data_IF_206254649033
#
_entry.id   IF_206254649033
#
_cell.length_a   1.000
_cell.length_b   1.000
_cell.length_c   1.000
_cell.angle_alpha   90.00
_cell.angle_beta   90.00
_cell.angle_gamma   90.00
#
_symmetry.space_group_name_H-M   'P 1'
#
loop_
_entity.id
_entity.type
_entity.pdbx_description
1 polymer ?
#
# COMPACT_ATOMS: atom_id res chain seq x y z
N UNK A 1 26.04 -9.17 -16.47
CA UNK A 1 25.74 -10.22 -16.07
C UNK A 1 26.17 -10.22 -14.50
N UNK A 2 27.01 -9.63 -14.11
CA UNK A 2 27.30 -9.51 -12.41
C UNK A 2 26.15 -9.24 -11.44
N UNK A 3 25.36 -8.48 -12.04
CA UNK A 3 24.27 -8.01 -11.52
C UNK A 3 22.96 -9.16 -11.36
N UNK A 4 22.97 -9.66 -12.60
CA UNK A 4 21.60 -11.11 -12.32
C UNK A 4 22.46 -12.18 -11.95
N UNK A 5 23.93 -12.27 -11.63
CA UNK A 5 24.12 -13.24 -10.49
C UNK A 5 24.36 -12.91 -8.88
N UNK A 6 24.39 -11.84 -8.70
CA UNK A 6 24.08 -11.29 -7.00
C UNK A 6 22.89 -10.99 -7.10
N UNK A 7 22.03 -10.55 -7.89
CA UNK A 7 20.34 -9.86 -7.55
C UNK A 7 19.84 -10.67 -8.17
N UNK A 8 19.31 -11.60 -8.67
CA UNK A 8 18.40 -12.45 -9.83
C UNK A 8 17.41 -12.92 -8.85
N UNK A 9 16.83 -13.66 -9.51
CA UNK A 9 15.70 -14.51 -8.36
C UNK A 9 16.96 -15.99 -8.17
N UNK A 10 16.70 -16.73 -7.06
CA UNK A 10 17.50 -17.28 -6.94
C UNK A 10 19.05 -17.39 -6.50
N UNK A 11 19.58 -16.59 -6.24
CA UNK A 11 20.54 -15.67 -5.71
C UNK A 11 20.91 -15.97 -4.27
N UNK A 12 22.18 -15.87 -3.59
CA UNK A 12 22.46 -16.37 -2.68
C UNK A 12 21.95 -14.45 -1.85
N UNK A 13 21.77 -13.28 -2.88
CA UNK A 13 20.90 -12.36 -1.81
C UNK A 13 19.50 -12.18 -2.37
N UNK A 14 18.90 -13.04 -2.95
CA UNK A 14 17.26 -13.38 -2.88
C UNK A 14 16.91 -14.11 -1.77
N UNK A 15 17.41 -13.27 -0.75
CA UNK A 15 16.29 -14.18 0.47
C UNK A 15 15.11 -14.30 0.45
N UNK A 16 14.70 -15.64 0.92
CA UNK A 16 13.05 -15.61 0.56
C UNK A 16 12.58 -14.69 1.85
N UNK A 17 11.23 -14.22 1.38
CA UNK A 17 10.50 -13.30 2.14
C UNK A 17 10.08 -14.41 3.55
N UNK A 18 10.09 -15.39 3.82
CA UNK A 18 9.98 -16.02 4.83
C UNK A 18 10.91 -16.76 5.92
N UNK A 19 12.48 -15.76 5.70
CA UNK A 19 13.48 -15.99 6.69
C UNK A 19 13.27 -14.95 7.22
N UNK A 20 11.80 -14.93 8.19
CA UNK A 20 11.83 -14.45 9.34
C UNK A 20 12.47 -15.01 10.73
N UNK A 21 12.36 -14.12 12.27
CA UNK A 21 12.58 -14.57 13.34
C UNK A 21 12.34 -16.28 13.28
N UNK A 22 11.67 -16.61 13.38
CA UNK A 22 11.11 -18.02 12.80
C UNK A 22 12.40 -18.77 12.34
N UNK A 23 12.69 -18.81 11.09
CA UNK A 23 14.27 -19.26 10.40
C UNK A 23 15.17 -19.55 11.70
N UNK A 24 15.35 -18.37 12.63
CA UNK A 24 16.77 -18.45 13.34
C UNK A 24 16.68 -19.61 14.50
N UNK A 25 15.20 -19.76 15.14
CA UNK A 25 15.12 -21.31 15.58
C UNK A 25 15.37 -21.98 15.60
N UNK A 26 15.98 -22.35 14.12
CA UNK A 26 15.96 -24.22 13.41
C UNK A 26 17.92 -23.88 13.82
N UNK A 27 18.48 -23.01 13.88
CA UNK A 27 19.88 -23.19 14.63
C UNK A 27 19.70 -24.30 15.82
N UNK A 28 20.48 -24.92 15.93
CA UNK A 28 20.89 -25.80 17.26
C UNK A 28 21.51 -24.70 18.45
N UNK A 29 22.27 -23.78 18.22
CA UNK A 29 22.70 -22.92 19.14
C UNK A 29 22.50 -21.62 18.82
N UNK A 30 22.62 -21.07 20.33
CA UNK A 30 23.13 -19.28 20.16
C UNK A 30 24.20 -19.08 19.87
N UNK A 31 25.23 -19.26 19.49
CA UNK A 31 26.58 -18.91 18.70
C UNK A 31 25.87 -19.23 17.31
N UNK A 32 25.50 -19.86 16.90
CA UNK A 32 25.26 -20.23 15.36
C UNK A 32 24.27 -19.15 15.03
N UNK A 33 23.21 -18.75 15.95
CA UNK A 33 22.47 -17.62 15.97
C UNK A 33 22.76 -16.08 15.66
N UNK A 34 24.11 -16.05 16.66
CA UNK A 34 24.30 -15.19 16.54
C UNK A 34 25.72 -14.40 15.42
N UNK A 35 26.31 -15.60 15.23
CA UNK A 35 26.95 -15.17 14.05
C UNK A 35 25.59 -15.56 12.47
N UNK A 36 24.91 -15.99 12.37
CA UNK A 36 23.94 -15.93 11.87
C UNK A 36 23.22 -13.99 11.54
N UNK A 37 23.17 -13.53 12.66
CA UNK A 37 22.60 -12.16 12.43
C UNK A 37 24.08 -11.28 12.54
N UNK A 38 25.42 -11.69 12.95
CA UNK A 38 26.04 -10.99 12.62
C UNK A 38 26.45 -10.64 10.87
N UNK A 39 26.19 -11.96 10.07
CA UNK A 39 26.60 -12.11 9.13
C UNK A 39 25.41 -11.18 7.88
N UNK A 40 23.91 -11.67 8.55
CA UNK A 40 23.24 -10.94 7.99
C UNK A 40 23.45 -9.04 7.84
N UNK A 41 23.40 -8.83 9.35
CA UNK A 41 23.80 -7.39 9.75
C UNK A 41 24.99 -6.68 8.43
N UNK A 42 25.63 -7.25 8.56
CA UNK A 42 27.29 -6.55 7.71
C UNK A 42 26.46 -6.96 6.08
N UNK A 43 25.74 -7.67 5.74
CA UNK A 43 25.86 -7.56 4.36
C UNK A 43 24.06 -6.41 4.54
N UNK A 44 23.35 -6.35 5.27
CA UNK A 44 22.32 -5.13 5.34
C UNK A 44 23.56 -4.07 5.38
N UNK A 45 24.41 -3.64 6.21
CA UNK A 45 25.64 -2.52 6.06
C UNK A 45 26.00 -2.59 4.83
N UNK A 46 26.44 -3.36 4.18
CA UNK A 46 26.81 -3.01 2.66
C UNK A 46 26.20 -2.64 1.44
N UNK A 47 24.86 -3.63 1.66
CA UNK A 47 23.30 -3.09 1.05
C UNK A 47 23.27 -1.40 1.45
N UNK A 48 23.38 -0.65 2.45
CA UNK A 48 23.31 0.82 2.74
C UNK A 48 24.48 1.63 2.54
N UNK A 49 25.20 1.15 2.33
CA UNK A 49 26.01 1.80 2.73
C UNK A 49 26.13 2.82 0.64
N UNK A 50 26.27 3.69 0.50
CA UNK A 50 26.11 4.89 -0.41
C UNK A 50 27.37 5.05 -1.52
N UNK A 51 28.02 4.39 -0.88
CA UNK A 51 29.68 4.32 -1.50
C UNK A 51 29.87 3.18 -2.15
N UNK A 52 29.62 2.03 -2.29
CA UNK A 52 29.38 0.71 -2.69
C UNK A 52 28.37 -0.01 -2.99
N UNK A 53 26.92 0.51 -2.58
CA UNK A 53 26.09 -0.32 -3.06
C UNK A 53 25.21 0.33 -4.33
N UNK A 54 24.81 -0.32 -5.01
CA UNK A 54 24.06 -0.25 -6.11
C UNK A 54 22.90 0.84 -6.13
N UNK A 55 22.83 1.62 -6.67
CA UNK A 55 21.25 2.49 -6.35
C UNK A 55 20.24 1.57 -6.77
N UNK A 56 19.15 1.81 -6.07
CA UNK A 56 17.72 1.05 -5.82
C UNK A 56 17.18 1.98 -5.58
N UNK A 57 15.79 1.48 -6.27
CA UNK A 57 14.44 1.75 -6.30
C UNK A 57 13.69 0.86 -5.64
N UNK A 58 12.48 1.27 -4.53
CA UNK A 58 11.64 0.47 -3.70
C UNK A 58 10.50 0.03 -5.10
N UNK A 59 10.07 -1.11 -5.73
CA UNK A 59 9.19 -1.66 -6.18
C UNK A 59 8.75 -2.20 -5.99
N UNK A 60 6.96 -2.32 -6.00
CA UNK A 60 5.72 -2.93 -5.68
C UNK A 60 5.95 -4.32 -7.16
N UNK A 61 6.18 -5.49 -6.43
CA UNK A 61 6.07 -6.41 -7.38
C UNK A 61 4.83 -7.44 -7.07
N UNK A 62 4.74 -8.03 -7.93
CA UNK A 62 3.03 -8.76 -7.15
C UNK A 62 3.33 -10.47 -6.92
N UNK A 63 2.80 -11.14 -6.16
CA UNK A 63 3.32 -12.61 -6.26
C UNK A 63 2.75 -12.75 -7.50
N UNK A 64 3.39 -14.00 -7.48
CA UNK A 64 3.39 -15.02 -8.93
C UNK A 64 1.91 -15.80 -9.02
N UNK A 65 1.63 -16.04 -7.40
CA UNK A 65 -0.13 -16.70 -7.32
C UNK A 65 -0.75 -15.75 -6.21
N UNK A 66 -1.56 -15.06 -7.22
CA UNK A 66 -2.20 -13.84 -6.04
C UNK A 66 -3.47 -14.72 -5.15
N UNK A 67 -3.75 -14.80 -3.96
CA UNK A 67 -4.61 -15.16 -3.55
C UNK A 67 -6.08 -14.38 -3.06
N UNK A 68 -6.90 -14.78 -3.10
CA UNK A 68 -8.19 -13.84 -2.17
C UNK A 68 -7.88 -13.96 -0.61
N UNK A 69 -8.27 -13.11 -0.44
CA UNK A 69 -8.51 -13.18 0.83
C UNK A 69 -9.33 -13.75 2.02
N UNK A 70 -9.17 -14.22 3.25
CA UNK A 70 -10.04 -15.36 3.92
C UNK A 70 -10.57 -13.76 5.09
N UNK A 71 -11.98 -13.87 5.30
CA UNK A 71 -12.84 -13.66 6.70
C UNK A 71 -11.99 -13.97 7.72
N UNK A 72 -11.43 -13.10 8.54
CA UNK A 72 -10.92 -13.72 9.92
C UNK A 72 -12.42 -13.88 11.18
N UNK A 73 -12.49 -14.88 11.29
CA UNK A 73 -13.85 -14.73 12.38
C UNK A 73 -13.85 -14.64 13.38
N UNK A 74 -14.66 -13.22 14.12
CA UNK A 74 -14.21 -12.33 15.20
C UNK A 74 -12.95 -11.87 15.23
N UNK A 75 -12.64 -11.42 14.08
CA UNK A 75 -10.83 -11.26 13.97
C UNK A 75 -9.68 -11.65 14.19
N UNK A 76 -9.86 -13.44 14.36
CA UNK A 76 -9.15 -14.54 15.22
C UNK A 76 -8.26 -14.76 13.72
N UNK A 77 -6.94 -14.56 13.36
CA UNK A 77 -6.46 -15.24 12.01
C UNK A 77 -6.06 -16.27 12.09
N UNK A 78 -6.10 -17.25 13.24
CA UNK A 78 -6.38 -18.69 12.82
C UNK A 78 -7.97 -18.98 12.88
N UNK A 79 -8.95 -18.35 12.40
CA UNK A 79 -10.55 -19.06 12.14
C UNK A 79 -10.70 -18.52 10.95
N UNK A 80 -10.35 -18.76 9.78
CA UNK A 80 -10.97 -18.64 8.46
C UNK A 80 -12.12 -18.60 8.31
N UNK A 81 -12.62 -17.89 7.29
CA UNK A 81 -13.93 -17.90 6.76
C UNK A 81 -14.19 -17.87 5.24
N UNK A 82 -14.79 -17.54 5.11
CA UNK A 82 -15.44 -17.70 3.46
C UNK A 82 -14.01 -16.78 3.21
N UNK A 83 -13.84 -17.26 1.45
CA UNK A 83 -12.93 -16.47 0.57
C UNK A 83 -13.67 -15.14 0.06
N UNK A 84 -12.80 -14.04 0.01
CA UNK A 84 -13.67 -12.92 -0.31
C UNK A 84 -12.87 -12.41 -1.57
N UNK A 85 -13.37 -12.29 -2.80
CA UNK A 85 -12.61 -11.71 -4.03
C UNK A 85 -12.17 -10.04 -3.91
N UNK A 86 -11.14 -10.33 -4.62
CA UNK A 86 -10.09 -8.61 -4.36
C UNK A 86 -11.73 -7.82 -5.58
N UNK A 87 -12.53 -6.70 -4.50
CA UNK A 87 -12.96 -5.64 -5.48
C UNK A 87 -13.03 -4.60 -4.94
N UNK A 88 -13.40 -3.49 -5.62
CA UNK A 88 -13.84 -2.27 -4.82
C UNK A 88 -14.55 -2.38 -4.29
N UNK A 89 -14.81 -1.19 -3.53
CA UNK A 89 -15.91 -0.84 -2.33
C UNK A 89 -17.42 -0.62 -2.78
N UNK A 90 -18.28 -1.48 -2.21
CA UNK A 90 -19.65 -1.76 -2.90
C UNK A 90 -20.62 0.00 -3.26
N UNK A 91 -19.92 0.25 -2.33
CA UNK A 91 -20.53 1.96 -2.15
C UNK A 91 -20.49 2.63 -3.24
N UNK A 92 -19.27 2.69 -4.15
CA UNK A 92 -18.91 3.00 -5.25
C UNK A 92 -18.83 2.39 -6.35
N UNK A 93 -18.65 1.37 -6.01
CA UNK A 93 -18.86 -0.12 -7.46
C UNK A 93 -20.27 -0.96 -7.04
N UNK A 94 -21.32 -0.35 -6.99
CA UNK A 94 -22.26 -1.50 -6.92
C UNK A 94 -22.50 -2.79 -7.47
N UNK A 95 -21.48 -3.00 -8.54
CA UNK A 95 -21.54 -3.97 -10.04
C UNK A 95 -20.38 -5.27 -9.49
N UNK A 96 -19.31 -4.64 -8.02
CA UNK A 96 -18.77 -5.63 -7.10
C UNK A 96 -17.86 -6.52 -8.17
N UNK A 97 -17.36 -6.17 -9.46
CA UNK A 97 -16.70 -6.64 -10.43
C UNK A 97 -15.31 -6.72 -9.54
N UNK A 98 -15.13 -8.36 -9.28
CA UNK A 98 -13.88 -8.89 -9.22
C UNK A 98 -12.37 -8.59 -9.88
N UNK A 99 -11.36 -8.29 -9.38
CA UNK A 99 -10.32 -7.75 -9.84
C UNK A 99 -9.44 -9.00 -10.19
N UNK A 100 -8.74 -9.02 -11.57
CA UNK A 100 -8.60 -10.35 -12.60
C UNK A 100 -7.22 -10.24 -12.61
N UNK A 101 -6.72 -8.85 -12.19
CA UNK A 101 -5.35 -8.43 -13.64
C UNK A 101 -4.24 -8.75 -11.91
N UNK A 102 -3.72 -9.57 -12.03
CA UNK A 102 -2.39 -10.15 -10.80
C UNK A 102 -2.97 -9.59 -9.18
N UNK A 103 -2.36 -9.32 -8.48
CA UNK A 103 -2.59 -8.96 -7.17
C UNK A 103 -4.19 -7.74 -7.53
N UNK A 104 -4.48 -7.39 -8.20
CA UNK A 104 -5.53 -6.23 -8.56
C UNK A 104 -4.94 -4.86 -7.63
N UNK A 105 -3.71 -5.01 -7.93
CA UNK A 105 -3.78 -3.54 -7.29
C UNK A 105 -3.77 -2.49 -8.21
N UNK A 106 -3.56 -2.55 -9.61
CA UNK A 106 -3.57 -1.55 -10.87
C UNK A 106 -5.05 -1.34 -11.08
N UNK A 107 -6.02 -2.29 -11.14
CA UNK A 107 -7.64 -1.95 -11.05
C UNK A 107 -8.01 -1.31 -10.18
N UNK A 108 -7.51 -1.84 -8.54
CA UNK A 108 -7.51 -0.72 -7.43
C UNK A 108 -7.19 0.42 -7.64
N UNK A 109 -6.10 1.17 -7.93
CA UNK A 109 -5.73 2.62 -8.64
C UNK A 109 -6.72 3.20 -9.57
N UNK A 110 -6.98 2.14 -10.34
CA UNK A 110 -7.77 3.00 -11.32
C UNK A 110 -9.21 3.21 -11.02
N UNK A 111 -9.85 2.11 -9.93
CA UNK A 111 -11.12 2.27 -9.05
C UNK A 111 -11.19 3.92 -8.60
N UNK A 112 -9.87 4.11 -7.85
CA UNK A 112 -9.68 5.32 -6.75
C UNK A 112 -9.40 6.00 -7.52
N UNK A 113 -8.39 6.08 -9.03
CA UNK A 113 -8.90 8.16 -9.72
C UNK A 113 -10.38 7.64 -10.56
N UNK A 114 -10.70 7.08 -10.98
CA UNK A 114 -12.01 6.99 -11.70
C UNK A 114 -12.37 7.84 -11.44
N UNK A 115 -13.02 8.81 -12.76
CA UNK A 115 -13.89 10.18 -12.46
C UNK A 115 -15.32 10.01 -12.46
N UNK A 116 -16.18 8.81 -11.96
CA UNK A 116 -17.33 8.28 -11.08
C UNK A 116 -16.87 8.06 -9.99
N UNK A 117 -15.57 8.20 -8.86
CA UNK A 117 -15.58 8.36 -7.58
C UNK A 117 -15.29 9.83 -7.24
N UNK A 118 -16.21 10.78 -6.17
CA UNK A 118 -16.14 11.74 -5.63
C UNK A 118 -15.08 11.56 -4.82
N UNK A 119 -14.53 10.66 -4.14
CA UNK A 119 -13.83 11.54 -2.41
C UNK A 119 -12.41 11.21 -2.79
N UNK A 120 -11.72 11.23 -3.53
CA UNK A 120 -9.90 11.58 -3.74
C UNK A 120 -9.99 13.16 -4.17
N UNK A 121 -11.00 13.46 -5.23
CA UNK A 121 -10.91 14.76 -5.63
C UNK A 121 -11.25 15.70 -4.15
N UNK A 122 -12.42 15.37 -3.32
CA UNK A 122 -12.97 16.01 -2.03
C UNK A 122 -11.78 15.94 -1.38
N UNK A 123 -11.00 15.03 -1.13
CA UNK A 123 -10.19 14.76 0.09
C UNK A 123 -8.81 15.55 -0.37
N UNK A 124 -8.47 15.54 -1.48
CA UNK A 124 -7.24 16.47 -2.23
C UNK A 124 -7.28 17.67 -1.75
N UNK A 125 -8.69 18.65 -2.74
CA UNK A 125 -9.14 19.83 -2.35
C UNK A 125 -9.69 20.05 -1.01
N UNK A 126 -9.60 19.42 -0.06
CA UNK A 126 -10.11 19.86 1.18
C UNK A 126 -8.46 20.47 1.88
N UNK A 127 -7.62 19.39 1.16
CA UNK A 127 -5.89 19.51 1.82
C UNK A 127 -5.52 20.45 1.66
N UNK A 128 -5.45 20.81 0.20
CA UNK A 128 -5.01 22.16 -0.77
C UNK A 128 -5.38 23.48 -0.07
N UNK A 129 -6.85 23.06 -0.04
CA UNK A 129 -8.06 24.26 0.76
C UNK A 129 -7.17 24.45 2.33
N UNK A 130 -6.73 23.49 2.98
CA UNK A 130 -6.33 23.70 4.31
C UNK A 130 -5.37 24.33 4.40
N UNK A 131 -4.39 24.25 4.14
CA UNK A 131 -2.70 24.53 3.98
C UNK A 131 -2.89 26.02 2.98
N UNK A 132 -3.60 26.58 2.22
CA UNK A 132 -3.67 28.08 1.07
C UNK A 132 -4.90 28.41 2.31
N UNK A 133 -5.88 28.45 3.59
CA UNK A 133 -6.46 29.18 4.38
C UNK A 133 -6.69 28.89 5.55
N UNK A 134 -5.41 27.86 5.92
CA UNK A 134 -5.01 27.71 7.27
C UNK A 134 -5.83 26.52 8.24
N UNK A 135 -7.68 26.24 7.28
CA UNK A 135 -8.17 25.96 7.83
C UNK A 135 -9.18 24.92 6.79
N UNK A 136 -9.27 23.60 7.33
CA UNK A 136 -10.11 22.92 6.12
C UNK A 136 -11.12 22.87 6.19
N UNK A 137 -12.06 22.23 4.89
CA UNK A 137 -13.77 22.81 4.87
C UNK A 137 -14.34 21.42 5.62
N UNK A 138 -13.83 20.37 5.81
CA UNK A 138 -14.19 19.04 6.99
C UNK A 138 -12.81 19.08 7.77
N UNK A 139 -12.93 19.90 9.00
CA UNK A 139 -12.22 19.67 9.71
C UNK A 139 -11.27 17.73 10.76
N UNK A 140 -12.02 16.77 9.69
CA UNK A 140 -11.21 15.40 9.63
C UNK A 140 -10.59 15.43 8.33
N UNK A 141 -9.25 15.50 8.12
CA UNK A 141 -9.00 15.39 6.78
C UNK A 141 -8.33 14.30 6.58
N UNK A 142 -8.21 13.24 7.57
CA UNK A 142 -8.19 11.64 6.81
C UNK A 142 -9.58 10.79 7.31
N UNK A 143 -10.65 11.47 7.44
CA UNK A 143 -12.00 10.83 7.81
C UNK A 143 -13.08 11.70 7.43
N UNK A 144 -13.41 11.30 6.23
CA UNK A 144 -14.64 11.81 5.20
C UNK A 144 -15.98 10.77 5.67
N UNK A 145 -16.17 10.14 6.77
CA UNK A 145 -16.71 8.69 7.04
C UNK A 145 -17.98 9.78 7.74
N UNK A 146 -18.59 8.83 7.78
CA UNK A 146 -20.14 9.12 8.77
C UNK A 146 -20.04 9.74 9.83
N UNK A 147 -18.75 9.57 10.50
CA UNK A 147 -18.55 10.39 12.24
C UNK A 147 -17.89 11.65 11.85
N UNK A 148 -18.09 12.10 10.59
CA UNK A 148 -17.46 13.39 10.06
C UNK A 148 -18.22 14.24 10.19
N UNK A 149 -18.23 15.82 10.56
CA UNK A 149 -18.92 16.90 10.56
C UNK A 149 -19.34 17.32 9.26
N UNK A 150 -20.63 17.55 8.88
CA UNK A 150 -20.36 18.40 7.58
C UNK A 150 -19.85 19.78 7.37
N UNK A 151 -19.43 19.83 5.95
CA UNK A 151 -18.74 20.81 5.72
C UNK A 151 -19.25 22.12 5.95
N UNK A 152 -19.01 23.18 6.42
CA UNK A 152 -19.20 24.30 7.04
C UNK A 152 -20.13 25.20 5.56
N UNK A 153 -19.04 25.29 4.41
CA UNK A 153 -19.19 25.40 3.38
C UNK A 153 -19.74 24.61 2.05
N UNK A 154 -20.33 23.87 2.28
CA UNK A 154 -20.73 22.78 1.25
C UNK A 154 -20.46 23.30 -0.05
N UNK A 155 -21.63 23.99 -0.34
CA UNK A 155 -21.33 24.18 -1.48
C UNK A 155 -19.97 25.11 -2.37
N UNK A 156 -19.48 25.82 -1.38
CA UNK A 156 -17.87 26.25 -2.17
C UNK A 156 -16.87 25.00 -2.14
N UNK A 157 -16.86 24.03 -1.12
CA UNK A 157 -16.44 22.63 -1.03
C UNK A 157 -16.79 21.92 -2.43
N UNK A 158 -18.27 21.94 -2.98
CA UNK A 158 -18.64 21.46 -4.18
C UNK A 158 -18.35 21.79 -5.60
N UNK A 159 -18.19 23.26 -5.26
CA UNK A 159 -17.76 23.97 -6.18
C UNK A 159 -15.94 24.25 -7.13
N UNK A 160 -15.37 24.31 -5.52
CA UNK A 160 -13.69 23.96 -6.16
C UNK A 160 -13.24 22.86 -6.42
N UNK A 161 -14.26 21.24 -5.75
CA UNK A 161 -14.35 20.04 -6.34
C UNK A 161 -14.39 19.96 -8.02
N UNK A 162 -15.62 20.98 -8.40
CA UNK A 162 -15.85 20.59 -9.80
C UNK A 162 -15.18 21.42 -10.45
N UNK A 163 -14.19 22.49 -9.81
CA UNK A 163 -13.36 23.20 -10.65
C UNK A 163 -11.87 23.00 -10.77
N UNK A 164 -11.79 21.99 -10.02
CA UNK A 164 -9.85 21.34 -9.76
C UNK A 164 -10.38 20.04 -10.83
N UNK A 165 -11.55 19.31 -11.01
CA UNK A 165 -11.55 18.42 -12.00
C UNK A 165 -11.90 19.02 -13.51
N UNK A 166 -12.06 19.95 -14.11
CA UNK A 166 -12.76 20.89 -15.07
C UNK A 166 -11.12 20.86 -15.49
N UNK A 167 -10.25 21.45 -14.74
CA UNK A 167 -9.10 21.99 -15.08
C UNK A 167 -7.78 20.80 -15.01
N UNK A 168 -8.64 19.99 -15.02
CA UNK A 168 -7.11 18.57 -15.27
C UNK A 168 -6.54 18.24 -13.98
N UNK A 169 -7.22 18.08 -12.45
CA UNK A 169 -6.56 18.56 -11.34
C UNK A 169 -5.26 19.01 -11.67
N UNK A 170 -5.03 20.04 -12.02
CA UNK A 170 -3.85 20.95 -11.73
C UNK A 170 -4.42 22.00 -11.07
N UNK A 171 -3.27 22.26 -10.25
CA UNK A 171 -3.17 23.42 -9.64
C UNK A 171 -2.60 25.17 -10.27
#
# INVERSE_FOLDING_TARGET
ALRIEIYGKDTPSDLPPKLDWGFLSLFPDRATQNEYKRLLKSLEEWLVDPAEAPDRAMALVDDDQPEDARVFLRGNPNQLGERVPRRFLQLLDPEQTAFEEGSGRKELAEAIVSPTNPLPDRVLSNRIWMHLMGQPFVNTPADFGLRSERPTLSRVMDQTVVEFRRRGRSQ
#
